data_IF_484052310809
#
_entry.id   IF_484052310809
#
_cell.length_a   1.000
_cell.length_b   1.000
_cell.length_c   1.000
_cell.angle_alpha   90.00
_cell.angle_beta   90.00
_cell.angle_gamma   90.00
#
_symmetry.space_group_name_H-M   'P 1'
#
loop_
_entity.id
_entity.type
_entity.pdbx_description
1 polymer ?
#
# COMPACT_ATOMS: atom_id res chain seq x y z
N UNK A 1 18.56 12.16 8.78
CA UNK A 1 17.37 12.67 7.68
C UNK A 1 17.33 11.34 6.72
N UNK A 2 16.16 10.68 6.58
CA UNK A 2 16.25 9.72 5.91
C UNK A 2 15.68 10.24 4.17
N UNK A 3 16.56 10.55 3.27
CA UNK A 3 15.62 10.66 2.18
C UNK A 3 14.82 9.76 1.56
N UNK A 4 13.32 10.26 1.56
CA UNK A 4 12.42 9.25 1.42
C UNK A 4 12.47 9.43 -0.35
N UNK A 5 13.12 8.63 -1.29
CA UNK A 5 12.93 9.00 -2.77
C UNK A 5 11.65 8.04 -3.02
N UNK A 6 10.67 9.01 -3.75
CA UNK A 6 9.55 8.98 -4.05
C UNK A 6 9.52 7.15 -5.13
N UNK A 7 9.06 6.33 -5.10
CA UNK A 7 9.18 5.41 -4.99
C UNK A 7 8.31 4.85 -6.49
N UNK A 8 9.21 5.38 -7.68
CA UNK A 8 8.08 4.59 -8.95
C UNK A 8 8.62 3.01 -9.26
N UNK A 9 7.51 2.43 -9.66
CA UNK A 9 7.42 1.16 -9.86
C UNK A 9 8.20 0.84 -11.21
N UNK A 10 9.76 0.17 -11.18
CA UNK A 10 10.44 0.27 -12.54
C UNK A 10 9.35 -0.38 -13.67
N UNK A 11 9.38 -0.09 -14.57
CA UNK A 11 8.92 -0.40 -16.01
C UNK A 11 9.21 -1.91 -16.24
N UNK A 12 10.27 -2.98 -15.34
CA UNK A 12 10.67 -4.52 -15.44
C UNK A 12 10.59 -4.63 -14.10
N UNK A 13 9.98 -5.59 -13.41
CA UNK A 13 9.84 -5.93 -12.25
C UNK A 13 11.41 -6.41 -12.06
N UNK A 14 12.12 -6.13 -11.00
CA UNK A 14 13.56 -6.58 -10.32
C UNK A 14 13.24 -8.45 -9.77
N UNK A 15 14.42 -9.05 -9.60
CA UNK A 15 13.68 -10.36 -8.91
C UNK A 15 13.72 -10.05 -7.98
N UNK A 16 14.06 -9.49 -7.20
CA UNK A 16 13.10 -8.55 -5.63
C UNK A 16 11.86 -7.62 -5.77
N UNK A 17 11.18 -7.48 -7.01
CA UNK A 17 9.82 -7.14 -6.86
C UNK A 17 8.38 -7.61 -7.89
N UNK A 18 7.31 -7.62 -7.54
CA UNK A 18 6.23 -8.74 -7.68
C UNK A 18 5.12 -7.84 -7.65
N UNK A 19 4.27 -7.78 -8.78
CA UNK A 19 2.82 -6.75 -9.12
C UNK A 19 2.22 -8.23 -8.39
N UNK A 20 0.82 -8.01 -7.44
CA UNK A 20 0.20 -9.03 -7.41
C UNK A 20 -1.18 -8.56 -6.90
N UNK A 21 -2.26 -9.63 -6.68
CA UNK A 21 -3.53 -8.63 -5.55
C UNK A 21 -3.46 -9.51 -4.46
N UNK A 22 -4.08 -8.42 -3.59
CA UNK A 22 -4.31 -8.81 -2.58
C UNK A 22 -5.84 -8.28 -1.95
N UNK A 23 -6.28 -9.44 -0.80
CA UNK A 23 -7.50 -9.24 -0.57
C UNK A 23 -7.56 -8.55 0.85
N UNK A 24 -7.96 -7.47 1.41
CA UNK A 24 -7.97 -6.79 2.64
C UNK A 24 -8.36 -5.56 2.39
N UNK A 25 -8.38 -4.83 3.67
CA UNK A 25 -8.77 -3.41 4.27
C UNK A 25 -7.38 -2.36 4.60
N UNK A 26 -7.65 -1.41 3.76
CA UNK A 26 -6.57 -0.52 4.42
C UNK A 26 -7.16 1.00 5.57
N UNK A 27 -5.90 0.65 6.05
CA UNK A 27 -6.35 1.08 7.16
C UNK A 27 -4.81 2.67 7.40
N UNK A 28 -5.34 3.69 6.88
CA UNK A 28 -5.07 5.33 7.15
C UNK A 28 -4.32 5.49 8.26
N UNK A 29 -3.12 5.77 8.68
CA UNK A 29 -2.76 6.27 9.41
C UNK A 29 -3.25 7.84 9.86
N UNK A 30 -3.95 7.90 11.36
CA UNK A 30 -4.55 9.35 11.15
C UNK A 30 -4.10 10.50 11.37
N UNK A 31 -2.55 10.18 12.05
CA UNK A 31 -1.48 11.43 12.35
C UNK A 31 -0.48 11.64 11.44
N UNK A 32 -0.59 11.49 10.06
CA UNK A 32 -0.04 12.16 8.73
C UNK A 32 -0.41 13.19 8.35
N UNK A 33 0.20 13.93 7.98
CA UNK A 33 -0.86 14.68 6.75
C UNK A 33 -0.29 14.60 5.46
N UNK A 34 -1.11 14.66 4.74
CA UNK A 34 -1.43 14.18 3.39
C UNK A 34 -0.22 14.75 2.60
N UNK A 35 1.01 13.97 1.91
CA UNK A 35 2.07 14.12 1.41
C UNK A 35 1.56 13.70 -0.20
N UNK A 36 2.47 13.51 -0.95
CA UNK A 36 2.30 12.59 -2.20
C UNK A 36 1.17 11.07 -2.28
N UNK A 37 1.38 10.74 -0.77
CA UNK A 37 0.92 9.28 -0.39
C UNK A 37 0.20 9.43 0.83
N UNK A 38 -0.44 8.10 1.40
CA UNK A 38 -1.17 7.92 2.49
C UNK A 38 -0.38 6.71 3.26
N UNK A 39 0.52 6.27 4.23
CA UNK A 39 0.84 5.89 5.00
C UNK A 39 -0.23 5.04 5.68
N UNK A 40 -0.17 3.58 5.94
CA UNK A 40 -1.44 2.70 6.50
C UNK A 40 -0.92 1.73 6.82
N UNK A 41 -1.67 0.54 7.30
CA UNK A 41 -1.54 -0.46 7.58
C UNK A 41 -2.98 -1.50 6.26
N UNK A 42 -2.38 -2.24 5.34
CA UNK A 42 -2.86 -3.19 4.56
C UNK A 42 -3.28 -4.52 5.51
N UNK A 43 -4.31 -4.65 6.18
CA UNK A 43 -4.92 -6.21 6.95
C UNK A 43 -5.40 -7.24 5.90
N UNK A 44 -4.81 -7.94 5.65
CA UNK A 44 -5.51 -9.23 4.63
C UNK A 44 -6.73 -9.83 5.32
N UNK A 45 -7.43 -10.43 5.17
CA UNK A 45 -8.87 -10.92 5.44
C UNK A 45 -7.97 -12.28 6.64
N UNK A 46 -6.96 -13.01 6.37
CA UNK A 46 -6.11 -13.92 7.37
C UNK A 46 -6.21 -13.37 8.77
N UNK A 47 -5.63 -12.02 8.76
CA UNK A 47 -5.63 -10.82 10.00
C UNK A 47 -4.00 -10.48 9.77
N UNK A 48 -3.52 -11.34 8.58
CA UNK A 48 -1.66 -10.81 8.45
C UNK A 48 -1.73 -9.27 8.24
N UNK A 49 -0.81 -8.50 8.29
CA UNK A 49 -0.92 -7.42 8.02
C UNK A 49 0.28 -6.31 7.81
N UNK A 50 0.29 -5.30 7.01
CA UNK A 50 1.56 -5.36 6.45
C UNK A 50 1.78 -3.62 6.19
N UNK A 51 2.68 -2.92 6.67
CA UNK A 51 3.13 -1.68 6.29
C UNK A 51 2.81 -1.09 4.91
N UNK A 52 2.02 -0.20 4.21
CA UNK A 52 1.51 0.15 3.07
C UNK A 52 1.27 1.59 3.11
N UNK A 53 1.41 1.78 1.74
CA UNK A 53 1.23 3.32 0.89
C UNK A 53 0.42 3.38 -0.35
N UNK A 54 -0.50 4.31 0.09
CA UNK A 54 -1.07 4.44 -0.89
C UNK A 54 -1.26 5.86 -1.27
N UNK A 55 -1.29 5.92 -3.18
CA UNK A 55 -1.17 7.16 -3.78
C UNK A 55 -2.31 8.54 -3.41
N UNK A 56 -2.00 9.18 -2.81
CA UNK A 56 -2.75 10.51 -2.42
C UNK A 56 -4.16 10.32 -3.57
N UNK A 57 -4.04 10.90 -4.91
CA UNK A 57 -4.95 10.64 -5.83
C UNK A 57 -5.88 9.71 -5.63
N UNK A 58 -5.61 8.10 -5.82
CA UNK A 58 -5.99 7.37 -5.69
C UNK A 58 -7.07 7.35 -4.10
N UNK A 59 -6.40 7.50 -3.06
CA UNK A 59 -7.12 7.46 -1.85
C UNK A 59 -8.05 8.51 -1.95
N UNK A 60 -7.84 10.32 -2.12
CA UNK A 60 -8.74 11.27 -2.16
C UNK A 60 -10.05 10.38 -3.30
N UNK A 61 -9.94 9.79 -3.92
CA UNK A 61 -11.15 9.10 -5.06
C UNK A 61 -11.81 8.21 -4.31
N UNK A 62 -11.22 7.58 -3.54
CA UNK A 62 -11.83 6.25 -2.60
C UNK A 62 -12.09 6.80 -1.33
N UNK A 63 -11.76 7.40 -0.24
CA UNK A 63 -12.19 8.16 0.44
C UNK A 63 -13.82 9.08 0.42
N UNK A 64 -13.81 9.47 -0.94
CA UNK A 64 -14.90 10.46 -1.48
C UNK A 64 -16.04 9.45 -1.65
N UNK A 65 -15.77 8.08 -1.85
CA UNK A 65 -16.73 7.56 -2.89
C UNK A 65 -17.88 7.49 -1.32
N UNK A 66 -18.82 6.86 -1.60
CA UNK A 66 -19.96 6.18 -0.11
C UNK A 66 -19.63 4.85 -0.11
N UNK A 67 -19.61 3.69 -1.30
CA UNK A 67 -19.66 2.61 -1.27
C UNK A 67 -17.96 2.75 -0.23
N UNK A 68 -17.09 3.64 -0.56
CA UNK A 68 -16.13 2.80 0.12
C UNK A 68 -16.02 3.20 1.57
N UNK A 69 -15.10 2.44 2.48
CA UNK A 69 -15.68 2.02 3.99
C UNK A 69 -14.86 1.63 4.68
N UNK A 70 -13.76 1.92 5.35
CA UNK A 70 -13.08 1.87 6.14
C UNK A 70 -12.68 0.31 7.28
N UNK A 71 -14.12 -0.64 7.02
CA UNK A 71 -14.44 -1.64 8.00
C UNK A 71 -14.53 -2.69 6.83
N UNK A 72 -14.79 -2.45 4.82
CA UNK A 72 -14.81 -3.23 4.16
C UNK A 72 -13.53 -3.93 3.75
N UNK A 73 -13.27 -5.07 3.16
CA UNK A 73 -12.48 -5.47 2.16
C UNK A 73 -12.97 -5.42 0.79
N UNK A 74 -11.41 -4.96 0.09
CA UNK A 74 -11.40 -4.98 -1.13
C UNK A 74 -9.81 -5.54 -1.83
N UNK A 75 -10.16 -6.11 -3.15
CA UNK A 75 -8.81 -6.29 -4.09
C UNK A 75 -8.50 -5.18 -4.28
N UNK A 76 -7.18 -5.21 -3.50
CA UNK A 76 -5.97 -4.14 -3.71
C UNK A 76 -5.11 -4.26 -5.07
N UNK A 77 -5.01 -4.18 -5.92
CA UNK A 77 -3.35 -4.40 -6.89
C UNK A 77 -2.10 -3.57 -6.23
N UNK A 78 -0.99 -4.59 -5.61
CA UNK A 78 -0.30 -4.66 -4.60
C UNK A 78 1.06 -4.71 -5.29
N UNK A 79 1.96 -3.34 -5.11
CA UNK A 79 3.63 -4.46 -5.78
C UNK A 79 4.07 -4.31 -4.39
N UNK A 80 4.75 -5.28 -4.23
CA UNK A 80 5.71 -5.57 -3.42
C UNK A 80 7.22 -5.95 -3.53
N UNK A 81 8.21 -5.08 -2.98
CA UNK A 81 9.14 -5.42 -2.59
C UNK A 81 9.83 -6.32 -1.35
N UNK A 82 11.03 -7.29 -2.30
CA UNK A 82 11.30 -8.39 -0.57
C UNK A 82 13.04 -7.95 -0.78
N UNK A 83 13.53 -8.18 -0.07
CA UNK A 83 14.66 -8.58 0.55
C UNK A 83 15.72 -9.55 0.31
N UNK A 84 17.16 -9.67 -0.29
CA UNK A 84 17.82 -10.66 -0.71
C UNK A 84 17.59 -11.99 0.51
N UNK A 85 17.15 -11.48 1.77
CA UNK A 85 16.35 -12.64 2.39
C UNK A 85 15.16 -13.00 2.39
N UNK A 86 14.39 -12.89 1.60
CA UNK A 86 12.92 -13.62 1.79
C UNK A 86 12.10 -12.46 1.78
N UNK A 87 12.16 -11.65 2.84
CA UNK A 87 11.37 -10.88 3.81
C UNK A 87 10.68 -9.43 2.81
N UNK A 88 9.21 -9.37 3.24
CA UNK A 88 8.69 -8.66 2.48
C UNK A 88 8.84 -7.13 3.24
N UNK A 89 9.77 -5.88 2.42
CA UNK A 89 9.89 -4.36 2.54
C UNK A 89 9.20 -3.53 2.58
N UNK A 90 7.93 -3.71 1.82
CA UNK A 90 7.07 -2.70 1.57
C UNK A 90 6.01 -3.11 0.60
N UNK A 91 4.93 -2.52 0.62
CA UNK A 91 3.93 -2.65 0.12
C UNK A 91 3.42 -1.23 -0.46
N UNK A 92 2.85 -1.09 -2.00
CA UNK A 92 2.31 -0.20 -2.24
C UNK A 92 0.98 -0.41 -3.17
N UNK A 93 0.26 0.49 -3.07
CA UNK A 93 -1.63 0.35 -3.45
C UNK A 93 -1.44 1.27 -4.62
#
# INVERSE_FOLDING_TARGET
MEVVVPFTPPSRPTEFSALGYLFGRFDPNPSQEPNRSVKGTLVLKQGISFSAYMHQPLWNKLSTNPSFGEKKVYLWRVYFRITKAGKLAQIQI
#
